data_IF_412598765187
#
_entry.id   IF_412598765187
#
_cell.length_a   1.000
_cell.length_b   1.000
_cell.length_c   1.000
_cell.angle_alpha   90.00
_cell.angle_beta   90.00
_cell.angle_gamma   90.00
#
_symmetry.space_group_name_H-M   'P 1'
#
loop_
_entity.id
_entity.type
_entity.pdbx_description
1 polymer ?
#
# COMPACT_ATOMS: atom_id res chain seq x y z
N UNK A 1 8.72 8.46 25.87
CA UNK A 1 9.45 8.72 24.18
C UNK A 1 9.31 7.61 23.95
N UNK A 2 8.09 7.31 22.99
CA UNK A 2 7.80 5.75 22.28
C UNK A 2 9.21 5.82 21.03
N UNK A 3 9.82 5.04 21.14
CA UNK A 3 10.64 4.94 20.07
C UNK A 3 9.98 3.92 18.74
N UNK A 4 9.70 4.43 17.72
CA UNK A 4 9.67 3.73 16.03
C UNK A 4 10.55 3.23 16.15
N UNK A 5 10.57 1.65 16.24
CA UNK A 5 11.26 0.87 15.70
C UNK A 5 11.13 0.03 14.57
N UNK A 6 12.65 0.35 13.40
CA UNK A 6 12.05 -0.27 12.44
C UNK A 6 12.00 -1.44 12.21
N UNK A 7 10.82 -2.09 11.17
CA UNK A 7 10.07 -3.21 11.09
C UNK A 7 10.74 -4.10 9.59
N UNK A 8 11.79 -3.98 9.67
CA UNK A 8 11.95 -4.82 8.68
C UNK A 8 13.50 -5.73 8.73
N UNK A 9 13.88 -6.64 9.07
CA UNK A 9 14.93 -7.41 9.18
C UNK A 9 15.76 -7.45 8.18
N UNK A 10 16.79 -7.10 7.92
CA UNK A 10 17.69 -7.20 6.66
C UNK A 10 18.00 -8.33 6.29
N UNK A 11 17.62 -8.55 5.07
CA UNK A 11 18.12 -9.85 4.03
C UNK A 11 18.54 -9.00 3.19
N UNK A 12 18.86 -8.43 2.58
CA UNK A 12 20.20 -7.83 1.17
C UNK A 12 20.87 -8.99 0.65
N UNK A 13 19.73 -9.47 -0.24
CA UNK A 13 20.07 -10.19 -1.65
C UNK A 13 19.54 -11.06 -2.19
N UNK A 14 18.40 -11.02 -3.00
CA UNK A 14 17.20 -11.18 -3.69
C UNK A 14 16.64 -9.97 -4.12
N UNK A 15 16.47 -9.87 -5.51
CA UNK A 15 15.85 -9.04 -6.30
C UNK A 15 14.47 -10.20 -6.74
N UNK A 16 13.75 -9.98 -5.76
CA UNK A 16 12.15 -10.47 -6.18
C UNK A 16 11.57 -9.47 -6.80
N UNK A 17 11.37 -9.38 -8.17
CA UNK A 17 11.03 -8.95 -8.81
C UNK A 17 10.22 -10.06 -9.66
N UNK A 18 9.35 -10.60 -8.67
CA UNK A 18 7.93 -11.06 -9.29
C UNK A 18 7.00 -10.02 -9.96
N UNK A 19 7.04 -10.21 -10.80
CA UNK A 19 6.09 -8.86 -11.63
C UNK A 19 4.38 -9.68 -11.97
N UNK A 20 4.92 -11.31 -11.77
CA UNK A 20 3.83 -12.47 -12.04
C UNK A 20 2.19 -12.63 -11.44
N UNK A 21 1.74 -11.69 -10.95
CA UNK A 21 0.55 -11.64 -10.19
C UNK A 21 -0.40 -10.78 -10.32
N UNK A 22 -0.62 -9.93 -11.09
CA UNK A 22 -2.11 -9.17 -11.86
C UNK A 22 -1.89 -9.73 -13.56
N UNK A 23 -2.32 -10.81 -13.76
CA UNK A 23 -3.27 -11.13 -14.83
C UNK A 23 -3.94 -10.16 -15.68
N UNK A 24 -4.72 -9.17 -14.46
CA UNK A 24 -5.75 -8.48 -14.62
C UNK A 24 -5.69 -7.18 -15.48
N UNK A 25 -6.16 -7.53 -16.92
CA UNK A 25 -6.57 -6.20 -17.79
C UNK A 25 -7.51 -5.23 -17.06
N UNK A 26 -7.21 -4.02 -16.77
CA UNK A 26 -8.53 -2.99 -16.75
C UNK A 26 -8.45 -2.08 -17.94
N UNK A 27 -9.40 -2.40 -18.04
CA UNK A 27 -10.46 -1.50 -19.06
C UNK A 27 -9.89 0.53 -18.42
N UNK A 28 -9.90 1.07 -19.72
CA UNK A 28 -9.33 2.26 -19.08
C UNK A 28 -10.74 3.38 -18.77
N UNK A 29 -11.81 2.77 -18.94
CA UNK A 29 -12.80 3.27 -18.12
C UNK A 29 -12.67 2.85 -16.39
N UNK A 30 -12.70 1.50 -15.90
CA UNK A 30 -12.11 1.46 -14.79
C UNK A 30 -10.90 1.76 -13.92
N UNK A 31 -9.80 2.03 -14.64
CA UNK A 31 -8.71 2.62 -14.61
C UNK A 31 -8.96 4.52 -14.02
N UNK A 32 -9.95 4.89 -14.77
CA UNK A 32 -10.27 6.40 -15.04
C UNK A 32 -11.27 6.34 -13.60
N UNK A 33 -12.48 5.85 -13.62
CA UNK A 33 -13.13 5.94 -12.34
C UNK A 33 -12.39 5.45 -11.37
N UNK A 34 -11.12 4.66 -11.12
CA UNK A 34 -10.68 4.34 -9.72
C UNK A 34 -9.87 5.89 -9.32
N UNK A 35 -9.05 5.97 -10.21
CA UNK A 35 -8.19 7.40 -10.06
C UNK A 35 -9.93 8.64 -9.57
N UNK A 36 -10.77 8.75 -10.28
CA UNK A 36 -11.61 9.28 -9.67
C UNK A 36 -12.31 9.42 -8.04
N UNK A 37 -12.44 7.95 -7.89
CA UNK A 37 -12.72 7.80 -6.78
C UNK A 37 -11.23 7.75 -5.68
N UNK A 38 -10.18 7.22 -5.80
CA UNK A 38 -9.13 7.88 -5.14
C UNK A 38 -8.85 9.05 -5.27
N UNK A 39 -9.41 10.52 -6.38
CA UNK A 39 -8.90 11.74 -5.77
C UNK A 39 -10.02 11.84 -4.63
N UNK A 40 -11.10 11.54 -4.39
CA UNK A 40 -11.88 12.09 -3.72
C UNK A 40 -12.53 10.50 -2.45
N UNK A 41 -11.33 10.40 -2.15
CA UNK A 41 -11.21 9.61 -0.68
C UNK A 41 -11.94 8.15 -1.30
N UNK A 42 -11.35 7.20 -0.91
CA UNK A 42 -11.82 5.93 -0.33
C UNK A 42 -11.55 5.20 0.97
N UNK A 43 -12.58 4.40 1.32
CA UNK A 43 -12.43 3.46 2.75
C UNK A 43 -11.34 2.63 2.74
N UNK A 44 -10.23 2.32 3.41
CA UNK A 44 -9.26 1.66 3.58
C UNK A 44 -9.24 1.41 4.96
N UNK A 45 -8.90 0.53 5.52
CA UNK A 45 -8.07 -0.42 6.94
C UNK A 45 -6.48 -0.38 6.57
N UNK A 46 -6.32 0.76 7.30
CA UNK A 46 -4.86 0.41 8.02
C UNK A 46 -4.52 -0.49 9.26
N UNK A 47 -3.73 -1.60 8.93
CA UNK A 47 -3.00 -2.55 10.18
C UNK A 47 -1.86 -2.00 10.61
N UNK A 48 -2.46 -2.20 12.02
CA UNK A 48 -1.11 -1.72 12.90
C UNK A 48 -0.33 -3.39 13.30
N UNK A 49 1.29 -2.53 14.25
CA UNK A 49 2.20 -3.61 14.30
C UNK A 49 1.72 -4.84 15.52
N UNK A 50 0.68 -4.16 16.29
CA UNK A 50 -0.17 -4.77 17.17
C UNK A 50 -1.05 -5.77 17.27
N UNK A 51 -1.70 -5.43 15.24
CA UNK A 51 -2.64 -6.47 15.09
C UNK A 51 -4.09 -5.82 14.81
N UNK A 52 -3.73 -4.18 14.89
CA UNK A 52 -5.23 -3.19 15.22
C UNK A 52 -5.30 -2.71 14.03
N UNK A 53 -6.97 -2.91 13.45
CA UNK A 53 -7.40 -2.42 12.64
C UNK A 53 -8.45 -0.99 12.69
N UNK A 54 -7.36 -0.15 11.70
CA UNK A 54 -7.45 1.36 11.95
C UNK A 54 -8.63 1.52 10.74
N UNK A 55 -9.95 2.08 10.76
CA UNK A 55 -10.43 2.39 9.43
C UNK A 55 -9.81 4.05 9.18
N UNK A 56 -9.61 4.40 7.81
CA UNK A 56 -9.11 5.56 7.29
C UNK A 56 -9.24 5.92 6.11
N UNK A 57 -8.79 6.93 5.51
CA UNK A 57 -9.03 7.17 4.38
C UNK A 57 -7.97 7.67 3.24
N UNK A 58 -8.17 7.23 2.73
CA UNK A 58 -7.04 7.10 1.35
C UNK A 58 -7.51 7.91 0.38
N UNK A 59 -6.51 9.04 0.19
CA UNK A 59 -6.58 9.86 -1.48
C UNK A 59 -5.29 9.60 -2.02
N UNK A 60 -5.61 10.28 -3.17
CA UNK A 60 -4.14 10.18 -4.19
C UNK A 60 -4.37 11.54 -5.11
N UNK A 61 -3.50 12.41 -5.50
CA UNK A 61 -3.35 13.82 -5.86
C UNK A 61 -2.07 13.10 -7.00
N UNK A 62 -2.56 12.76 -8.08
CA UNK A 62 -1.49 12.45 -9.67
C UNK A 62 -0.98 13.42 -9.77
N UNK A 63 -1.46 14.95 -9.71
CA UNK A 63 -0.86 15.78 -10.01
C UNK A 63 0.27 16.34 -9.38
N UNK A 64 0.25 16.13 -8.04
CA UNK A 64 1.06 16.40 -6.99
C UNK A 64 2.03 15.26 -6.89
N UNK A 65 1.91 14.31 -7.37
CA UNK A 65 2.19 12.65 -6.94
C UNK A 65 2.17 12.32 -5.37
N UNK A 66 1.56 12.71 -4.61
CA UNK A 66 1.18 12.26 -3.23
C UNK A 66 0.18 11.48 -3.10
N UNK A 67 0.04 10.74 -1.54
CA UNK A 67 -0.64 9.99 -0.98
C UNK A 67 -0.92 10.76 0.34
N UNK A 68 -2.38 10.62 0.79
CA UNK A 68 -2.87 11.09 1.69
C UNK A 68 -3.45 9.81 2.40
N UNK A 69 -2.92 9.50 3.96
CA UNK A 69 -3.60 8.35 4.56
C UNK A 69 -4.21 9.11 5.52
N UNK A 70 -5.54 8.94 5.66
CA UNK A 70 -6.16 9.84 7.08
C UNK A 70 -6.73 9.17 7.59
N UNK A 71 -6.46 8.92 8.83
CA UNK A 71 -6.91 8.18 10.40
C UNK A 71 -7.25 8.82 11.51
N UNK A 72 -8.62 9.12 11.78
CA UNK A 72 -9.10 9.90 12.78
C UNK A 72 -8.77 11.11 12.87
N UNK A 73 -7.94 11.83 13.62
CA UNK A 73 -7.03 12.97 13.54
C UNK A 73 -5.61 13.22 12.94
N UNK A 74 -5.01 11.92 12.53
CA UNK A 74 -4.14 12.21 12.18
C UNK A 74 -4.27 12.06 10.26
N UNK A 75 -2.89 12.90 9.44
CA UNK A 75 -2.85 12.86 8.10
C UNK A 75 -1.38 12.52 8.04
N UNK A 76 -1.61 11.53 6.89
CA UNK A 76 0.19 11.24 6.83
C UNK A 76 -0.18 11.39 5.49
N UNK A 77 1.04 12.35 5.06
CA UNK A 77 1.38 11.99 3.29
C UNK A 77 2.78 11.84 3.10
N UNK A 78 2.85 11.23 1.96
CA UNK A 78 3.66 10.59 1.35
C UNK A 78 3.83 11.11 -0.03
N UNK A 79 4.84 11.01 -0.35
CA UNK A 79 5.21 11.33 -1.96
C UNK A 79 5.00 9.94 -2.53
N UNK A 80 4.83 9.70 -3.65
CA UNK A 80 4.83 8.76 -4.81
C UNK A 80 6.54 8.29 -4.75
N UNK A 81 7.72 9.24 -4.95
CA UNK A 81 8.79 8.94 -4.51
C UNK A 81 9.45 8.44 -3.17
N UNK A 82 8.53 8.33 -2.32
CA UNK A 82 9.20 8.02 -1.41
C UNK A 82 8.71 6.21 -0.79
N UNK A 83 7.91 5.81 -1.98
CA UNK A 83 6.99 4.45 -2.10
C UNK A 83 8.35 3.59 -3.11
N UNK A 84 9.35 2.51 -2.52
CA UNK A 84 10.12 2.09 -2.63
C UNK A 84 9.59 0.68 -3.70
N UNK A 85 8.53 0.12 -2.92
CA UNK A 85 7.52 -0.75 -3.37
C UNK A 85 6.16 -1.02 -3.11
N UNK A 86 5.57 -1.94 -3.69
CA UNK A 86 4.17 -2.29 -3.09
C UNK A 86 4.32 -3.66 -3.00
N UNK A 87 3.87 -4.03 -1.39
CA UNK A 87 4.13 -5.94 -1.34
C UNK A 87 2.75 -6.53 -1.06
N UNK A 88 2.41 -7.46 -1.94
CA UNK A 88 1.06 -8.03 -2.23
C UNK A 88 1.00 -9.56 -2.29
N UNK A 89 2.21 -10.14 -2.91
CA UNK A 89 2.24 -11.12 -2.88
C UNK A 89 2.64 -11.91 -1.29
N UNK A 90 1.91 -13.08 -1.11
CA UNK A 90 1.63 -13.80 -0.24
C UNK A 90 3.22 -13.68 0.88
N UNK A 91 4.16 -14.31 0.44
CA UNK A 91 5.73 -14.15 0.91
C UNK A 91 6.35 -13.36 1.01
N UNK A 92 5.31 -11.88 0.52
CA UNK A 92 6.34 -10.56 0.89
C UNK A 92 5.25 -9.96 1.90
N UNK A 93 4.56 -10.43 2.16
CA UNK A 93 3.66 -9.68 3.38
C UNK A 93 3.60 -10.66 4.30
N UNK A 94 4.15 -12.03 4.31
CA UNK A 94 4.90 -12.52 5.50
C UNK A 94 6.06 -11.70 6.15
N UNK A 95 6.88 -11.32 5.28
CA UNK A 95 8.11 -10.70 6.25
C UNK A 95 7.71 -9.49 6.90
N UNK A 96 6.33 -8.82 6.39
CA UNK A 96 5.75 -7.53 7.31
C UNK A 96 5.13 -8.09 8.89
N UNK A 97 6.07 -7.41 9.99
CA UNK A 97 6.49 -7.52 11.45
C UNK A 97 4.82 -7.07 11.82
N UNK A 98 3.84 -7.70 12.07
CA UNK A 98 2.84 -7.34 12.62
C UNK A 98 1.84 -8.75 13.10
N UNK A 99 1.29 -8.59 13.99
CA UNK A 99 0.20 -9.52 14.74
C UNK A 99 -1.63 -9.52 14.03
N UNK A 100 -1.74 -8.12 13.03
CA UNK A 100 -2.58 -8.77 11.85
C UNK A 100 -1.83 -9.84 10.80
N UNK A 101 -3.20 -10.45 10.35
CA UNK A 101 -3.70 -11.60 9.36
C UNK A 101 -3.71 -10.65 8.09
N UNK A 102 -2.48 -10.48 7.47
CA UNK A 102 -2.21 -9.35 6.06
C UNK A 102 -2.70 -10.81 4.90
N UNK A 103 -2.64 -12.36 5.25
CA UNK A 103 -2.88 -13.31 4.06
C UNK A 103 -4.18 -12.98 3.85
N UNK A 104 -5.25 -13.37 4.93
CA UNK A 104 -6.60 -13.70 4.41
C UNK A 104 -7.39 -12.99 4.06
N UNK A 105 -7.76 -13.46 3.19
CA UNK A 105 -8.82 -12.67 2.07
C UNK A 105 -7.76 -11.46 0.80
N UNK A 106 -6.93 -12.05 0.13
CA UNK A 106 -6.54 -11.11 -0.69
C UNK A 106 -6.53 -9.62 -1.04
N UNK A 107 -6.96 -8.89 0.04
CA UNK A 107 -7.32 -7.30 -0.23
C UNK A 107 -6.26 -6.96 0.16
N UNK A 108 -5.06 -6.73 1.17
CA UNK A 108 -4.17 -6.63 1.35
C UNK A 108 -2.64 -6.39 0.52
N UNK A 109 -2.17 -5.35 0.88
CA UNK A 109 -0.67 -4.73 0.21
C UNK A 109 -0.62 -4.02 1.70
N UNK A 110 1.40 -3.52 1.64
CA UNK A 110 1.53 -2.86 2.19
C UNK A 110 2.66 -1.84 1.43
N UNK A 111 2.49 -0.42 1.76
CA UNK A 111 3.29 0.54 1.08
C UNK A 111 5.01 0.30 1.59
N UNK A 112 6.05 0.05 0.84
CA UNK A 112 7.25 -0.21 1.57
C UNK A 112 7.86 0.93 1.43
N UNK A 113 8.24 2.23 2.29
CA UNK A 113 8.78 3.20 2.28
C UNK A 113 10.33 3.38 2.24
N UNK A 114 11.28 4.36 1.08
CA UNK A 114 12.54 4.59 1.52
C UNK A 114 13.09 4.89 2.73
N UNK A 115 12.52 6.01 3.06
CA UNK A 115 12.77 6.90 4.11
C UNK A 115 12.94 6.15 5.75
N UNK A 116 12.25 5.02 5.94
CA UNK A 116 12.24 4.34 6.93
C UNK A 116 12.68 3.02 7.05
N UNK A 117 12.61 2.23 6.06
CA UNK A 117 12.27 1.05 5.79
C UNK A 117 11.23 0.30 6.49
N UNK A 118 9.86 1.41 6.69
CA UNK A 118 9.31 0.89 7.25
C UNK A 118 7.77 0.48 5.94
N UNK A 119 7.23 -0.61 6.67
CA UNK A 119 5.67 -0.66 5.30
C UNK A 119 4.60 0.09 6.44
N UNK A 120 3.60 0.02 5.49
CA UNK A 120 2.33 0.80 6.14
C UNK A 120 1.60 -0.22 5.33
N UNK A 121 0.55 -1.37 6.32
CA UNK A 121 -0.22 -2.30 5.99
C UNK A 121 -1.79 -1.55 5.42
N UNK A 122 -1.83 -1.91 4.43
CA UNK A 122 -3.43 -1.40 3.87
C UNK A 122 -4.09 -2.11 3.50
N UNK A 123 -5.25 -2.39 4.00
CA UNK A 123 -6.72 -3.68 3.66
C UNK A 123 -7.81 -2.47 2.38
N UNK A 124 -7.79 -2.84 1.82
CA UNK A 124 -9.10 -2.54 0.52
C UNK A 124 -9.83 -3.33 0.86
N UNK A 125 -11.15 -2.63 0.86
CA UNK A 125 -12.40 -3.52 0.99
C UNK A 125 -12.72 -4.32 -0.16
N UNK A 126 -12.17 -4.45 -1.54
CA UNK A 126 -12.39 -5.46 -2.61
C UNK A 126 -10.94 -5.95 -3.10
N UNK A 127 -11.09 -6.63 -4.01
CA UNK A 127 -9.43 -7.02 -4.16
C UNK A 127 -9.28 -6.29 -5.45
N UNK A 128 -10.63 -5.82 -6.18
CA UNK A 128 -10.15 -5.19 -7.48
C UNK A 128 -9.58 -3.97 -7.60
N UNK A 129 -10.26 -3.21 -6.14
CA UNK A 129 -9.69 -2.53 -6.05
C UNK A 129 -7.76 -1.99 -5.65
N UNK A 130 -7.54 -3.00 -4.78
CA UNK A 130 -6.31 -3.53 -4.40
C UNK A 130 -5.76 -3.50 -6.00
N UNK A 131 -6.22 -4.23 -6.56
CA UNK A 131 -5.45 -4.65 -7.93
C UNK A 131 -5.43 -3.47 -8.87
N UNK A 132 -6.54 -2.80 -9.00
CA UNK A 132 -6.59 -1.47 -9.44
C UNK A 132 -4.93 -0.58 -8.89
N UNK A 133 -5.36 -0.65 -7.82
CA UNK A 133 -4.21 0.53 -6.73
C UNK A 133 -2.93 0.03 -7.60
N UNK A 134 -2.14 -1.34 -7.12
CA UNK A 134 -1.49 -1.65 -7.89
C UNK A 134 -1.13 -1.30 -9.25
N UNK A 135 -1.63 -1.67 -10.27
CA UNK A 135 -1.63 -1.64 -11.23
C UNK A 135 -1.28 0.18 -11.58
N UNK A 136 -2.14 0.85 -11.25
CA UNK A 136 -1.85 2.31 -11.41
C UNK A 136 -0.76 2.75 -11.08
N UNK A 137 -0.35 2.83 -9.20
CA UNK A 137 1.22 2.81 -8.93
C UNK A 137 2.50 2.72 -9.83
N UNK A 138 2.08 1.20 -10.54
CA UNK A 138 3.21 0.79 -11.38
C UNK A 138 3.69 2.06 -12.42
N UNK A 139 2.95 3.19 -12.72
CA UNK A 139 3.03 3.69 -13.03
C UNK A 139 3.93 5.71 -12.74
N UNK A 140 4.16 5.21 -11.75
CA UNK A 140 4.55 6.29 -10.48
C UNK A 140 5.73 5.66 -10.17
N UNK A 141 6.22 4.44 -9.98
CA UNK A 141 7.42 4.02 -9.59
C UNK A 141 9.00 4.27 -10.53
N UNK A 142 9.70 4.87 -9.27
CA UNK A 142 10.45 5.18 -9.93
C UNK A 142 11.52 4.53 -10.68
N UNK A 143 11.37 4.96 -12.23
CA UNK A 143 12.49 4.35 -12.83
C UNK A 143 13.96 3.65 -12.50
#
# INVERSE_FOLDING_TARGET
MGNIVSCCSLDESKKYVNDDEILETFSNAEINEFKNRLKNNIQIVVLLQDGTKLPCNLQANFTEKTLCISCHQKVRMINFSDIRSLLYGEEQLKRVETQANLISGNCCLALHLDDSGNCIPIKFEAMKDKNLFIYIMRDYKKN
#
